data_IF_932739844413
#
_entry.id   IF_932739844413
#
_cell.length_a   1.000
_cell.length_b   1.000
_cell.length_c   1.000
_cell.angle_alpha   90.00
_cell.angle_beta   90.00
_cell.angle_gamma   90.00
#
_symmetry.space_group_name_H-M   'P 1'
#
loop_
_entity.id
_entity.type
_entity.pdbx_description
1 polymer ?
#
# COMPACT_ATOMS: atom_id res chain seq x y z
N UNK A 1 -8.26 27.26 -5.38
CA UNK A 1 -7.75 26.27 -6.28
C UNK A 1 -8.74 24.88 -6.60
N UNK A 2 -8.45 24.34 -7.91
CA UNK A 2 -9.18 23.53 -8.40
C UNK A 2 -8.56 22.09 -7.54
N UNK A 3 -7.46 22.05 -7.38
CA UNK A 3 -6.21 20.86 -6.69
C UNK A 3 -7.36 20.67 -4.99
N UNK A 4 -7.58 21.86 -4.43
CA UNK A 4 -7.53 21.83 -3.45
C UNK A 4 -9.18 21.52 -3.30
N UNK A 5 -10.11 21.70 -3.84
CA UNK A 5 -11.43 21.68 -4.31
C UNK A 5 -11.78 19.86 -4.47
N UNK A 6 -10.52 19.36 -5.41
CA UNK A 6 -10.95 17.88 -5.75
C UNK A 6 -10.71 16.65 -4.44
N UNK A 7 -9.42 17.45 -3.82
CA UNK A 7 -9.10 16.79 -2.50
C UNK A 7 -10.22 16.90 -1.49
N UNK A 8 -10.73 17.75 -1.04
CA UNK A 8 -12.03 17.84 -0.40
C UNK A 8 -13.32 17.24 -0.62
N UNK A 9 -13.30 16.91 -2.30
CA UNK A 9 -14.73 16.30 -2.42
C UNK A 9 -14.49 14.70 -2.88
N UNK A 10 -12.40 14.39 -2.64
CA UNK A 10 -12.12 12.78 -2.64
C UNK A 10 -12.81 12.24 -1.22
N UNK A 11 -12.15 13.27 -0.24
CA UNK A 11 -12.38 12.84 1.47
C UNK A 11 -14.23 12.65 1.60
N UNK A 12 -14.69 13.62 1.41
CA UNK A 12 -16.20 13.73 1.57
C UNK A 12 -16.76 12.83 0.93
N UNK A 13 -16.44 12.14 -0.77
CA UNK A 13 -17.35 11.22 -1.21
C UNK A 13 -17.21 9.92 -1.16
N UNK A 14 -15.56 9.98 -0.82
CA UNK A 14 -14.92 8.39 -0.79
C UNK A 14 -14.82 7.97 0.86
N UNK A 15 -14.42 8.83 1.71
CA UNK A 15 -14.52 8.48 3.77
C UNK A 15 -15.65 7.54 3.96
N UNK A 16 -15.85 6.94 4.15
CA UNK A 16 -16.79 5.88 4.72
C UNK A 16 -16.28 4.89 5.97
N UNK A 17 -17.09 4.40 6.75
CA UNK A 17 -16.41 3.75 7.49
C UNK A 17 -17.05 2.43 6.95
N UNK A 18 -16.14 1.36 6.88
CA UNK A 18 -15.71 0.05 5.29
C UNK A 18 -15.82 -1.31 7.00
N UNK A 19 -16.64 -2.24 6.69
CA UNK A 19 -16.14 -3.37 8.00
C UNK A 19 -15.55 -3.25 8.78
N UNK A 20 -15.93 -1.80 9.61
CA UNK A 20 -14.95 -1.23 11.22
C UNK A 20 -14.06 -0.09 10.81
N UNK A 21 -13.52 -0.07 9.58
CA UNK A 21 -12.66 1.01 9.45
C UNK A 21 -12.88 1.53 8.86
N UNK A 22 -12.38 3.20 9.46
CA UNK A 22 -12.67 4.60 8.96
C UNK A 22 -11.71 4.14 7.65
N UNK A 23 -11.82 5.03 6.50
CA UNK A 23 -11.07 4.40 5.41
C UNK A 23 -11.86 4.73 4.02
N UNK A 24 -11.61 4.45 3.25
CA UNK A 24 -12.25 4.72 1.93
C UNK A 24 -13.00 3.36 1.07
N UNK A 25 -14.12 3.82 0.70
CA UNK A 25 -15.29 2.92 0.00
C UNK A 25 -14.58 3.26 -1.88
N UNK A 26 -14.29 1.77 -1.87
CA UNK A 26 -14.03 1.93 -3.89
C UNK A 26 -15.13 2.48 -4.66
N UNK A 27 -16.16 2.66 -4.49
CA UNK A 27 -17.05 3.33 -5.48
C UNK A 27 -18.19 3.45 -4.64
N UNK A 28 -19.48 4.30 -5.01
CA UNK A 28 -20.95 4.63 -3.96
C UNK A 28 -21.71 3.29 -4.28
N UNK A 29 -21.82 2.77 -2.87
CA UNK A 29 -22.70 1.90 -2.14
C UNK A 29 -21.36 0.48 -1.71
N UNK A 30 -20.42 0.51 -1.74
CA UNK A 30 -19.50 -0.60 -1.39
C UNK A 30 -19.36 -0.42 -0.19
N UNK A 31 -19.32 -1.64 0.17
CA UNK A 31 -19.21 -2.18 1.74
C UNK A 31 -18.39 -2.76 2.24
N UNK A 32 -17.42 -3.43 1.05
CA UNK A 32 -15.98 -4.68 1.29
C UNK A 32 -14.86 -3.62 1.31
N UNK A 33 -14.46 -4.72 2.35
CA UNK A 33 -12.86 -3.76 2.01
C UNK A 33 -12.32 -3.94 1.07
N UNK A 34 -11.69 -3.09 0.05
CA UNK A 34 -10.66 -3.85 -1.09
C UNK A 34 -8.85 -3.10 -0.60
N UNK A 35 -8.41 -3.82 -1.38
CA UNK A 35 -6.84 -3.11 -1.54
C UNK A 35 -6.53 -1.96 -2.05
N UNK A 36 -7.32 -1.69 -2.61
CA UNK A 36 -6.80 -0.14 -3.67
C UNK A 36 -7.21 1.16 -2.73
N UNK A 37 -7.26 1.02 -1.15
CA UNK A 37 -8.02 1.85 -0.34
C UNK A 37 -6.13 2.79 -0.19
N UNK A 38 -4.94 1.63 -0.55
CA UNK A 38 -4.13 2.51 -0.42
C UNK A 38 -3.84 3.60 -1.22
N UNK A 39 -4.23 3.62 -2.51
CA UNK A 39 -4.25 4.69 -3.35
C UNK A 39 -4.33 6.15 -2.38
N UNK A 40 -4.53 7.04 -1.77
CA UNK A 40 -4.96 7.96 -1.45
C UNK A 40 -3.45 8.35 -0.52
N UNK A 41 -2.87 6.91 0.03
CA UNK A 41 -1.59 7.17 1.06
C UNK A 41 -0.70 7.48 -0.03
N UNK A 42 -0.82 6.75 -1.17
CA UNK A 42 0.50 6.83 -2.35
C UNK A 42 0.47 8.26 -2.85
N UNK A 43 -0.72 9.03 -2.25
CA UNK A 43 -1.49 10.51 -3.22
C UNK A 43 -0.99 11.67 -2.23
N UNK A 44 -0.65 11.04 -1.15
CA UNK A 44 -0.47 12.28 0.01
C UNK A 44 -1.88 12.62 0.27
N UNK A 45 -2.96 11.67 0.40
CA UNK A 45 -4.14 12.06 1.24
C UNK A 45 -4.12 11.57 2.48
N UNK A 46 -4.59 11.55 3.81
CA UNK A 46 -3.69 11.13 4.56
C UNK A 46 -5.02 11.48 5.53
N UNK A 47 -5.94 11.88 5.47
CA UNK A 47 -7.36 12.42 6.34
C UNK A 47 -7.87 11.29 7.03
N UNK A 48 -7.84 9.87 6.16
CA UNK A 48 -8.03 8.36 6.52
C UNK A 48 -7.32 7.53 6.97
N UNK A 49 -5.87 8.31 7.20
CA UNK A 49 -4.72 7.39 6.98
C UNK A 49 -4.78 6.07 7.83
N UNK A 50 -4.99 6.70 9.67
CA UNK A 50 -4.93 6.07 10.44
C UNK A 50 -6.01 4.13 10.43
N UNK A 51 -7.09 4.51 9.89
CA UNK A 51 -7.84 3.89 9.82
C UNK A 51 -7.84 2.79 8.48
N UNK A 52 -6.95 3.30 7.46
CA UNK A 52 -6.54 2.93 6.23
C UNK A 52 -5.76 1.99 6.62
N UNK A 53 -4.49 2.36 7.13
CA UNK A 53 -3.52 1.25 7.56
C UNK A 53 -3.94 0.28 8.52
N UNK A 54 -4.58 0.12 9.49
CA UNK A 54 -5.01 -0.67 10.03
C UNK A 54 -6.02 -1.37 9.13
N UNK A 55 -7.23 -1.41 8.52
CA UNK A 55 -7.56 -2.19 7.29
C UNK A 55 -6.88 -2.70 6.53
N UNK A 56 -5.49 -2.23 5.60
CA UNK A 56 -4.75 -3.26 5.17
C UNK A 56 -3.56 -3.90 5.85
N UNK A 57 -3.51 -3.89 7.11
CA UNK A 57 -2.58 -4.68 7.90
C UNK A 57 -3.48 -5.61 9.03
N UNK A 58 -4.70 -5.41 8.48
CA UNK A 58 -5.84 -6.34 9.33
C UNK A 58 -6.31 -7.84 8.71
N UNK A 59 -6.44 -8.52 9.53
CA UNK A 59 -7.02 -10.22 9.07
C UNK A 59 -7.97 -10.48 8.41
N UNK A 60 -8.51 -9.38 7.59
CA UNK A 60 -9.48 -8.84 6.70
C UNK A 60 -8.80 -8.78 5.26
N UNK A 61 -7.67 -8.04 4.95
CA UNK A 61 -7.42 -7.89 4.08
C UNK A 61 -5.47 -8.63 3.88
N UNK A 62 -4.44 -8.49 4.65
CA UNK A 62 -3.81 -9.29 5.31
C UNK A 62 -3.74 -10.46 5.17
N UNK A 63 -3.19 -11.46 4.56
CA UNK A 63 -2.92 -12.80 4.70
C UNK A 63 -1.35 -13.04 4.72
N UNK A 64 -1.18 -14.36 4.29
CA UNK A 64 -0.06 -15.09 4.65
C UNK A 64 1.18 -14.70 3.16
N UNK A 65 0.10 -13.99 1.88
CA UNK A 65 1.32 -13.81 0.92
C UNK A 65 0.83 -12.37 0.69
N UNK A 66 0.44 -11.71 1.43
CA UNK A 66 0.38 -10.15 0.98
C UNK A 66 -1.39 -9.42 1.14
N UNK A 67 -1.80 -8.55 0.32
CA UNK A 67 -3.03 -8.21 0.52
C UNK A 67 -4.13 -9.05 -0.48
N UNK A 68 -4.54 -9.21 0.31
CA UNK A 68 -6.17 -9.95 -0.81
C UNK A 68 -6.51 -8.73 -2.06
N UNK A 69 -7.24 -8.96 -2.94
CA UNK A 69 -8.07 -7.98 -3.48
C UNK A 69 -8.90 -7.84 -3.13
N UNK A 70 -9.85 -7.84 -2.36
CA UNK A 70 -10.53 -7.92 -1.60
C UNK A 70 -11.02 -8.71 -0.35
N UNK A 71 -11.65 -8.49 1.22
CA UNK A 71 -12.23 -8.60 2.41
C UNK A 71 -13.24 -10.10 1.94
N UNK A 72 -12.26 -11.29 2.41
CA UNK A 72 -13.52 -12.59 2.25
C UNK A 72 -13.28 -12.92 0.01
N UNK A 73 -12.09 -12.83 0.07
CA UNK A 73 -11.33 -13.41 -1.10
C UNK A 73 -10.52 -14.29 -1.05
N UNK A 74 -9.89 -15.06 -1.70
CA UNK A 74 -8.45 -16.11 -1.65
C UNK A 74 -7.47 -15.80 -2.42
N UNK A 75 -7.87 -14.11 -3.24
CA UNK A 75 -6.72 -13.81 -4.64
C UNK A 75 -6.21 -13.19 -3.86
N UNK A 76 -4.67 -13.21 -3.79
CA UNK A 76 -3.33 -11.46 -3.41
C UNK A 76 -3.01 -10.98 -4.87
N UNK A 77 -2.80 -9.74 -4.68
CA UNK A 77 -2.42 -8.66 -5.33
C UNK A 77 -1.02 -8.51 -5.31
N UNK A 78 -0.35 -8.58 -5.41
CA UNK A 78 1.33 -7.87 -5.28
C UNK A 78 1.65 -6.48 -5.37
N UNK A 79 0.46 -5.91 -6.79
CA UNK A 79 0.71 -4.60 -7.21
C UNK A 79 0.39 -3.81 -5.65
N UNK A 80 -0.90 -3.98 -5.47
CA UNK A 80 -1.86 -3.59 -4.21
C UNK A 80 -0.76 -3.68 -3.22
N UNK A 81 -0.48 -4.54 -2.97
CA UNK A 81 0.49 -4.93 -1.56
C UNK A 81 1.53 -4.22 -1.48
N UNK A 82 2.20 -3.86 -2.89
CA UNK A 82 3.51 -2.63 -3.26
C UNK A 82 3.07 -1.68 -2.45
N UNK A 83 1.62 -1.35 -3.12
CA UNK A 83 1.11 0.23 -3.07
C UNK A 83 1.08 0.59 -1.51
N UNK A 84 0.70 -0.78 -0.70
CA UNK A 84 0.18 -0.40 0.28
C UNK A 84 1.73 0.16 0.90
N UNK A 85 2.10 -0.94 0.90
CA UNK A 85 3.57 -0.55 1.53
C UNK A 85 4.17 0.94 1.91
N UNK A 86 4.47 1.39 0.04
CA UNK A 86 4.44 2.96 -0.16
C UNK A 86 3.50 3.37 0.39
N UNK A 87 2.21 3.72 0.34
CA UNK A 87 1.62 4.13 1.11
C UNK A 87 1.64 4.50 2.26
N UNK A 88 1.76 3.37 3.20
CA UNK A 88 2.23 3.47 4.87
C UNK A 88 3.51 4.13 5.15
N UNK A 89 4.61 3.92 4.33
CA UNK A 89 5.83 4.58 4.46
C UNK A 89 4.99 6.08 4.79
N UNK A 90 4.72 6.64 3.17
CA UNK A 90 4.12 7.84 2.88
C UNK A 90 3.67 8.64 4.06
N UNK A 91 2.48 7.97 4.66
CA UNK A 91 2.15 8.69 6.03
C UNK A 91 2.57 8.07 7.39
N UNK A 92 3.78 7.84 7.01
CA UNK A 92 4.67 7.58 9.08
C UNK A 92 4.32 6.57 9.40
N UNK A 93 3.97 5.56 8.60
CA UNK A 93 3.24 4.31 9.77
C UNK A 93 4.58 3.10 9.16
N UNK A 94 5.60 3.98 9.60
CA UNK A 94 6.55 3.19 9.65
C UNK A 94 7.22 1.99 9.73
N UNK A 95 6.74 1.89 10.82
CA UNK A 95 7.04 -0.09 12.52
C UNK A 95 6.33 -1.04 11.34
N UNK A 96 4.71 -0.51 11.42
CA UNK A 96 4.29 -1.57 10.62
C UNK A 96 4.34 -1.74 8.98
N UNK A 97 4.77 -0.57 8.28
CA UNK A 97 5.34 -1.03 7.33
C UNK A 97 6.25 -1.99 6.97
N UNK A 98 7.66 -1.98 7.85
CA UNK A 98 9.07 -2.36 8.01
C UNK A 98 8.36 -4.10 8.40
N UNK A 99 7.69 -4.03 9.57
CA UNK A 99 7.46 -5.35 9.80
C UNK A 99 6.76 -6.32 8.79
N UNK A 100 5.52 -5.70 8.20
CA UNK A 100 5.18 -6.74 7.13
C UNK A 100 6.01 -6.75 5.68
N UNK A 101 6.46 -5.57 5.44
CA UNK A 101 7.66 -5.79 4.40
C UNK A 101 8.92 -6.67 4.52
N UNK A 102 9.07 -7.23 5.24
CA UNK A 102 9.97 -7.91 6.29
C UNK A 102 9.33 -9.27 5.68
N UNK A 103 8.31 -9.44 6.63
CA UNK A 103 7.06 -10.77 6.62
C UNK A 103 7.18 -11.30 4.63
N UNK A 104 6.49 -10.22 4.40
CA UNK A 104 6.28 -9.92 2.50
C UNK A 104 7.45 -10.80 1.57
N UNK A 105 8.87 -10.06 2.05
CA UNK A 105 10.28 -9.87 1.00
C UNK A 105 10.41 -11.85 1.61
N UNK A 106 10.69 -11.98 3.10
CA UNK A 106 11.19 -13.67 3.06
C UNK A 106 10.34 -14.48 2.70
N UNK A 107 8.77 -14.57 2.14
CA UNK A 107 7.55 -15.23 1.81
C UNK A 107 7.69 -15.29 0.72
N UNK A 108 8.09 -14.40 -0.13
CA UNK A 108 7.27 -13.53 -1.51
C UNK A 108 8.45 -13.57 -2.25
N UNK A 109 9.75 -14.13 -2.17
CA UNK A 109 10.61 -12.98 -2.88
C UNK A 109 12.09 -13.80 -2.08
N UNK A 110 11.69 -14.34 -1.32
CA UNK A 110 13.60 -15.33 -0.61
C UNK A 110 12.81 -16.26 -0.35
N UNK A 111 11.65 -17.04 -0.46
CA UNK A 111 11.11 -18.71 -0.20
C UNK A 111 11.17 -19.40 -1.07
N UNK A 112 10.33 -20.50 -1.35
CA UNK A 112 10.12 -21.33 -2.38
C UNK A 112 9.51 -20.82 -3.34
N UNK A 113 9.08 -19.54 -3.56
CA UNK A 113 8.10 -18.92 -4.88
C UNK A 113 9.15 -18.19 -5.74
N UNK A 114 8.53 -17.79 -6.84
CA UNK A 114 9.78 -17.18 -7.78
C UNK A 114 10.02 -15.71 -7.30
N UNK A 115 11.32 -15.60 -7.16
CA UNK A 115 12.21 -14.36 -6.28
C UNK A 115 12.12 -13.07 -6.96
N UNK A 116 10.24 -12.66 -7.46
CA UNK A 116 10.18 -11.36 -8.18
C UNK A 116 8.29 -11.42 -7.62
N UNK A 117 7.85 -9.92 -7.93
CA UNK A 117 6.96 -9.71 -7.51
C UNK A 117 5.70 -9.96 -8.95
N UNK A 118 4.98 -10.58 -8.98
CA UNK A 118 4.03 -11.01 -9.53
C UNK A 118 2.74 -9.86 -9.76
N UNK A 119 2.08 -10.14 -10.90
CA UNK A 119 0.60 -8.74 -10.67
C UNK A 119 -0.29 -9.43 -9.44
N UNK A 120 -0.68 -11.27 -10.20
CA UNK A 120 -1.75 -11.26 -8.37
C UNK A 120 -1.52 -12.81 -8.38
N UNK A 121 -1.93 -13.35 -7.29
CA UNK A 121 -1.44 -14.76 -6.70
C UNK A 121 -2.42 -15.44 -5.72
N UNK A 122 -3.32 -16.70 -6.04
CA UNK A 122 -2.30 -17.74 -7.12
C UNK A 122 -2.73 -17.53 -8.56
N UNK A 123 -1.71 -17.18 -9.50
CA UNK A 123 -2.35 -17.27 -10.98
C UNK A 123 -1.83 -18.87 -11.43
N UNK A 124 -2.20 -19.70 -12.32
CA UNK A 124 -2.16 -20.99 -12.88
C UNK A 124 -0.82 -20.32 -14.05
N UNK A 125 -0.53 -19.87 -13.82
CA UNK A 125 0.61 -18.72 -14.72
C UNK A 125 1.46 -17.47 -14.23
N UNK A 126 2.03 -17.93 -13.30
CA UNK A 126 3.31 -16.70 -12.71
C UNK A 126 3.58 -15.98 -13.84
N UNK A 127 3.71 -14.85 -14.00
CA UNK A 127 4.26 -14.09 -14.91
C UNK A 127 4.86 -12.57 -14.20
N UNK A 128 6.54 -12.92 -14.64
CA UNK A 128 6.85 -11.57 -13.91
C UNK A 128 6.71 -10.16 -14.78
N UNK A 129 5.98 -9.38 -14.22
CA UNK A 129 5.81 -8.18 -14.93
C UNK A 129 7.00 -7.17 -14.01
N UNK A 130 7.63 -6.36 -14.99
CA UNK A 130 8.49 -5.58 -14.44
C UNK A 130 8.06 -4.11 -13.86
N UNK A 131 6.60 -3.88 -13.85
CA UNK A 131 6.08 -2.73 -13.11
C UNK A 131 6.21 -3.18 -11.76
N UNK A 132 5.65 -4.51 -11.28
CA UNK A 132 6.05 -4.94 -10.07
C UNK A 132 7.62 -4.79 -9.12
N UNK A 133 8.29 -5.44 -9.74
CA UNK A 133 9.99 -5.30 -9.70
C UNK A 133 10.35 -3.51 -9.31
N UNK A 134 9.24 -2.85 -10.41
CA UNK A 134 10.07 -1.65 -10.13
C UNK A 134 9.24 -1.06 -9.33
N UNK A 135 7.68 -1.39 -8.58
CA UNK A 135 7.31 -0.89 -7.38
C UNK A 135 7.51 -0.80 -5.99
N UNK A 136 8.32 -2.44 -6.06
CA UNK A 136 9.50 -2.99 -4.81
C UNK A 136 10.63 -2.22 -4.90
N UNK A 137 11.40 -1.89 -5.66
CA UNK A 137 12.06 -0.93 -5.76
C UNK A 137 11.62 0.38 -4.93
N UNK A 138 10.67 1.22 -5.36
CA UNK A 138 10.29 2.40 -4.73
C UNK A 138 9.92 2.27 -3.58
N UNK A 139 9.32 1.04 -3.00
CA UNK A 139 8.79 1.03 -1.97
C UNK A 139 10.19 1.27 -0.58
N UNK A 140 11.71 1.03 -1.29
CA UNK A 140 12.74 1.58 -0.45
C UNK A 140 13.01 2.63 -0.94
N UNK A 141 13.02 3.59 -1.93
CA UNK A 141 13.63 4.84 -2.15
C UNK A 141 11.98 5.71 -2.09
N UNK A 142 11.69 5.63 -2.95
CA UNK A 142 10.04 6.51 -2.30
C UNK A 142 9.49 6.40 -0.94
N UNK A 143 9.39 4.98 0.04
CA UNK A 143 8.83 4.94 0.98
C UNK A 143 10.23 4.84 2.33
N UNK A 144 10.77 3.80 2.60
CA UNK A 144 11.84 3.72 3.08
C UNK A 144 13.11 5.26 3.30
N UNK A 145 13.42 5.15 2.41
CA UNK A 145 14.52 6.71 2.46
C UNK A 145 13.35 7.60 1.65
N UNK A 146 12.10 8.19 1.38
CA UNK A 146 11.53 9.14 1.01
C UNK A 146 11.96 10.01 0.48
N UNK A 147 12.64 9.64 -0.44
CA UNK A 147 13.15 10.50 -1.59
C UNK A 147 12.29 10.55 -2.66
N UNK A 148 12.33 12.15 -2.62
CA UNK A 148 10.94 12.49 -3.46
C UNK A 148 12.30 13.68 -4.83
N UNK A 149 11.26 13.56 -5.96
CA UNK A 149 11.95 14.32 -6.98
C UNK A 149 11.21 15.89 -6.61
N UNK A 150 11.71 16.61 -6.56
CA UNK A 150 10.91 18.21 -6.25
C UNK A 150 11.05 19.29 -7.38
N UNK A 151 11.76 19.37 -8.10
CA UNK A 151 12.71 19.71 -9.25
C UNK A 151 13.53 18.98 -10.24
N UNK A 152 14.12 19.67 -11.24
CA UNK A 152 15.04 19.03 -12.43
C UNK A 152 16.08 18.45 -11.73
N UNK A 153 16.78 19.52 -10.63
CA UNK A 153 18.10 19.22 -10.41
C UNK A 153 18.16 18.91 -8.56
N UNK A 154 16.66 18.79 -7.96
CA UNK A 154 16.85 18.98 -6.65
C UNK A 154 15.77 17.79 -6.11
N UNK A 155 15.84 17.19 -5.03
CA UNK A 155 15.04 16.13 -4.19
C UNK A 155 14.78 16.11 -3.17
N UNK A 156 13.87 15.72 -2.37
CA UNK A 156 13.82 15.70 -0.76
C UNK A 156 14.03 14.55 -0.29
N UNK A 157 14.19 14.20 0.68
CA UNK A 157 14.30 13.16 1.27
C UNK A 157 14.34 13.19 2.92
N UNK A 158 13.14 12.42 3.03
CA UNK A 158 12.49 12.16 4.91
C UNK A 158 12.25 10.92 5.13
N UNK A 159 13.40 10.18 5.46
CA UNK A 159 13.37 8.40 5.68
C UNK A 159 12.29 8.48 7.02
N UNK A 160 11.77 6.95 6.15
CA UNK A 160 11.07 6.59 7.45
C UNK A 160 11.66 4.98 8.02
N UNK A 161 13.07 5.23 8.79
CA UNK A 161 13.38 4.50 9.32
C UNK A 161 12.69 3.52 10.73
N UNK A 162 12.35 2.51 10.51
CA UNK A 162 11.75 1.97 11.94
C UNK A 162 12.69 2.42 13.02
N UNK A 163 11.63 2.35 14.26
CA UNK A 163 12.21 2.36 15.62
C UNK A 163 13.38 1.79 16.17
N UNK A 164 13.14 0.42 15.99
CA UNK A 164 14.19 -0.84 15.91
C UNK A 164 15.62 -0.55 15.29
N UNK A 165 15.46 0.60 14.09
CA UNK A 165 17.37 0.70 13.70
C UNK A 165 17.96 2.13 14.74
N UNK A 166 17.20 2.27 15.69
CA UNK A 166 18.05 3.27 15.95
C UNK A 166 19.36 2.43 17.54
#
# INVERSE_FOLDING_TARGET
DRAAELYKNIDAYFARNVEGYDTYRYYDGNTVLRSWICIPLTMGIYDQAKGTVEALFSDKLWMENGLLTQSGTSTYWDRSTLYAFRGAYSCGARDIATEYLDKYSATRLLGDHVPYAVEAWPEGNQRHLSTESALYCRIMTEGLFGIRPIALDAFMMTPQLPESWN
#
